data_IF_194195894341
#
_entry.id   IF_194195894341
#
_cell.length_a   1.000
_cell.length_b   1.000
_cell.length_c   1.000
_cell.angle_alpha   90.00
_cell.angle_beta   90.00
_cell.angle_gamma   90.00
#
_symmetry.space_group_name_H-M   'P 1'
#
loop_
_entity.id
_entity.type
_entity.pdbx_description
1 polymer ?
#
# COMPACT_ATOMS: atom_id res chain seq x y z
N UNK A 1 17.79 1.84 -23.15
CA UNK A 1 17.62 2.09 -21.57
C UNK A 1 16.31 2.32 -21.50
N UNK A 2 15.48 3.48 -21.97
CA UNK A 2 13.67 3.78 -21.67
C UNK A 2 12.87 2.96 -21.76
N UNK A 3 12.96 1.68 -22.11
CA UNK A 3 11.84 0.87 -22.52
C UNK A 3 11.27 0.07 -21.28
N UNK A 4 11.95 0.30 -19.91
CA UNK A 4 11.90 -0.30 -18.96
C UNK A 4 11.11 0.46 -17.64
N UNK A 5 11.42 1.66 -17.80
CA UNK A 5 10.61 2.89 -16.87
C UNK A 5 9.16 3.15 -17.16
N UNK A 6 9.07 3.02 -18.56
CA UNK A 6 7.61 3.26 -19.05
C UNK A 6 6.93 2.10 -18.85
N UNK A 7 7.16 0.76 -18.55
CA UNK A 7 6.49 -0.59 -18.37
C UNK A 7 6.38 -0.34 -16.55
N UNK A 8 7.15 0.37 -15.89
CA UNK A 8 6.56 0.14 -14.58
C UNK A 8 6.23 1.03 -13.73
N UNK A 9 6.07 2.24 -14.39
CA UNK A 9 5.24 3.55 -14.66
C UNK A 9 3.52 3.37 -14.95
N UNK A 10 3.55 2.22 -16.79
CA UNK A 10 2.13 1.76 -16.65
C UNK A 10 1.70 1.46 -15.55
N UNK A 11 2.27 0.05 -15.22
CA UNK A 11 2.00 -0.76 -14.48
C UNK A 11 1.53 -0.44 -12.94
N UNK A 12 2.08 0.74 -12.45
CA UNK A 12 1.81 1.40 -10.91
C UNK A 12 0.23 2.15 -11.26
N UNK A 13 0.08 2.65 -12.45
CA UNK A 13 -0.80 3.71 -12.80
C UNK A 13 -2.12 2.62 -12.99
N UNK A 14 -1.95 1.53 -13.42
CA UNK A 14 -2.93 0.51 -13.79
C UNK A 14 -3.64 -0.15 -12.28
N UNK A 15 -2.60 -0.04 -11.54
CA UNK A 15 -2.92 -0.67 -10.16
C UNK A 15 -3.71 0.14 -9.17
N UNK A 16 -3.04 1.57 -9.42
CA UNK A 16 -3.93 2.52 -8.69
C UNK A 16 -5.05 2.83 -8.84
N UNK A 17 -5.64 3.18 -11.07
CA UNK A 17 -6.86 3.35 -11.19
C UNK A 17 -7.72 1.80 -10.79
N UNK A 18 -7.30 0.48 -10.72
CA UNK A 18 -8.13 -0.55 -10.11
C UNK A 18 -8.02 -0.45 -8.68
N UNK A 19 -7.72 0.67 -7.80
CA UNK A 19 -8.07 0.44 -6.47
C UNK A 19 -9.51 1.54 -6.30
N UNK A 20 -9.52 2.50 -7.12
CA UNK A 20 -10.61 3.38 -7.24
C UNK A 20 -12.05 2.37 -7.07
N UNK A 21 -12.56 2.18 -7.78
CA UNK A 21 -13.64 1.24 -7.68
C UNK A 21 -13.59 0.15 -6.20
N UNK A 22 -13.13 0.08 -5.26
CA UNK A 22 -13.23 -0.60 -4.33
C UNK A 22 -13.10 0.38 -3.17
N UNK A 23 -13.09 1.65 -3.57
CA UNK A 23 -13.39 2.47 -2.21
C UNK A 23 -15.17 2.44 -2.46
N UNK A 24 -15.57 2.12 -3.25
CA UNK A 24 -17.64 2.45 -3.15
C UNK A 24 -18.04 1.45 -2.92
N UNK A 25 -17.53 0.05 -2.72
CA UNK A 25 -18.36 -0.60 -1.47
C UNK A 25 -17.67 -0.65 -0.37
N UNK A 26 -18.30 -0.78 0.71
CA UNK A 26 -17.95 -1.59 1.88
C UNK A 26 -18.28 -2.75 2.10
N UNK A 27 -16.23 -3.38 2.03
CA UNK A 27 -16.28 -4.88 1.68
C UNK A 27 -16.54 -5.36 2.87
N UNK A 28 -17.53 -6.68 2.88
CA UNK A 28 -17.54 -7.44 4.51
C UNK A 28 -16.31 -7.46 5.26
N UNK A 29 -16.23 -7.42 6.42
CA UNK A 29 -15.34 -7.21 7.49
C UNK A 29 -13.42 -8.13 7.12
N UNK A 30 -14.30 -9.31 6.45
CA UNK A 30 -12.99 -10.63 5.90
C UNK A 30 -12.39 -10.27 4.72
N UNK A 31 -13.54 -9.21 3.47
CA UNK A 31 -12.40 -8.91 2.78
C UNK A 31 -11.72 -7.58 3.23
N UNK A 32 -12.20 -6.46 3.94
CA UNK A 32 -11.43 -5.22 3.83
C UNK A 32 -10.19 -6.01 4.75
N UNK A 33 -9.98 -6.96 6.07
CA UNK A 33 -9.01 -7.92 6.17
C UNK A 33 -8.15 -8.23 5.47
N UNK A 34 -8.61 -8.63 4.29
CA UNK A 34 -7.68 -9.35 3.33
C UNK A 34 -7.12 -8.40 2.48
N UNK A 35 -7.55 -7.43 2.42
CA UNK A 35 -7.19 -5.71 1.55
C UNK A 35 -6.02 -5.53 2.89
N UNK A 36 -6.69 -4.72 3.61
CA UNK A 36 -5.06 -4.23 4.59
C UNK A 36 -4.19 -5.50 4.59
N UNK A 37 -4.31 -6.85 5.26
CA UNK A 37 -3.04 -7.48 4.85
C UNK A 37 -2.08 -7.77 3.90
N UNK A 38 -3.33 -7.67 2.85
CA UNK A 38 -2.32 -7.74 1.69
C UNK A 38 -1.45 -6.62 1.12
N UNK A 39 -2.22 -4.83 1.48
CA UNK A 39 -1.04 -3.95 1.10
C UNK A 39 0.00 -3.84 2.84
N UNK A 40 -0.43 -3.86 3.12
CA UNK A 40 1.02 -4.33 4.10
C UNK A 40 1.70 -5.44 3.09
N UNK A 41 1.33 -6.72 3.38
CA UNK A 41 2.74 -7.49 2.97
C UNK A 41 3.22 -6.63 1.43
N UNK A 42 2.18 -6.22 0.89
CA UNK A 42 3.09 -5.59 -0.74
C UNK A 42 4.45 -4.28 0.00
N UNK A 43 3.73 -4.00 0.39
CA UNK A 43 4.46 -2.09 1.15
C UNK A 43 5.44 -3.15 1.71
N UNK A 44 5.56 -4.33 2.92
CA UNK A 44 6.84 -4.77 3.24
C UNK A 44 8.05 -5.40 2.02
N UNK A 45 7.14 -6.12 1.13
CA UNK A 45 8.04 -6.55 -0.13
C UNK A 45 8.46 -5.64 -0.79
N UNK A 46 8.28 -3.83 -0.88
CA UNK A 46 8.53 -3.38 -1.86
C UNK A 46 9.69 -2.22 -1.01
N UNK A 47 9.56 -2.10 0.25
CA UNK A 47 10.53 -1.80 1.13
C UNK A 47 11.80 -2.80 0.97
N UNK A 48 11.48 -3.80 0.76
CA UNK A 48 12.35 -4.92 0.82
C UNK A 48 13.77 -5.30 -0.81
N UNK A 49 12.47 -4.44 -1.63
CA UNK A 49 13.04 -4.64 -2.94
C UNK A 49 13.21 -4.00 -4.01
N UNK A 50 13.01 -2.63 -3.67
CA UNK A 50 12.87 -1.07 -4.23
C UNK A 50 14.25 -0.61 -3.71
N UNK A 51 14.96 0.29 -4.74
CA UNK A 51 15.98 0.71 -3.84
C UNK A 51 15.34 1.99 -4.11
N UNK A 52 15.14 2.83 -3.00
CA UNK A 52 14.55 4.69 -3.17
C UNK A 52 15.75 5.01 -2.59
N UNK A 53 14.88 6.26 -2.55
CA UNK A 53 15.49 7.76 -1.77
C UNK A 53 15.32 7.19 -0.10
N UNK A 54 16.54 7.58 0.29
CA UNK A 54 16.64 6.87 1.65
C UNK A 54 15.36 7.94 2.82
N UNK A 55 15.25 9.28 2.24
CA UNK A 55 13.98 9.59 2.87
C UNK A 55 12.93 9.31 2.57
N UNK A 56 12.11 8.91 1.66
CA UNK A 56 11.06 8.10 1.29
C UNK A 56 11.12 6.99 1.73
N UNK A 57 12.13 5.99 1.54
CA UNK A 57 12.09 4.53 2.02
C UNK A 57 12.13 4.97 3.52
N UNK A 58 12.37 5.72 3.88
CA UNK A 58 12.34 5.93 5.68
C UNK A 58 10.67 6.16 5.31
N UNK A 59 10.11 7.02 5.29
CA UNK A 59 8.81 7.72 5.56
C UNK A 59 7.88 6.59 5.45
N UNK A 60 8.48 5.46 4.19
CA UNK A 60 7.07 4.23 3.85
C UNK A 60 7.17 3.03 4.70
N UNK A 61 8.75 3.02 5.54
CA UNK A 61 8.58 2.35 6.60
C UNK A 61 7.95 2.82 7.81
N UNK A 62 7.94 3.91 8.28
CA UNK A 62 7.27 4.53 9.10
C UNK A 62 5.14 4.04 8.97
N UNK A 63 5.17 4.13 7.59
CA UNK A 63 3.93 3.38 7.18
C UNK A 63 3.57 2.85 7.35
N UNK A 64 4.50 1.49 6.75
CA UNK A 64 4.34 -0.32 7.03
C UNK A 64 4.27 -0.29 8.86
N UNK A 65 5.29 0.25 9.47
CA UNK A 65 4.91 -0.13 11.10
C UNK A 65 3.68 0.27 11.36
N UNK A 66 3.16 1.41 11.06
CA UNK A 66 1.78 2.13 11.72
C UNK A 66 0.63 1.38 11.13
N UNK A 67 0.49 0.88 10.04
CA UNK A 67 -0.21 -0.16 9.70
C UNK A 67 -0.51 -1.38 10.02
N UNK A 68 0.77 -2.14 9.83
CA UNK A 68 0.82 -3.39 10.79
C UNK A 68 0.41 -3.42 12.25
N UNK A 69 0.49 -2.03 13.48
CA UNK A 69 0.13 -1.56 14.52
C UNK A 69 -1.23 -1.59 14.34
N UNK A 70 -2.08 -0.86 13.34
CA UNK A 70 -3.00 -0.48 13.09
C UNK A 70 -4.02 -1.87 12.58
N UNK A 71 -3.26 -2.71 11.88
CA UNK A 71 -3.62 -4.25 11.60
C UNK A 71 -4.22 -5.13 12.61
N UNK A 72 -3.04 -4.99 14.03
CA UNK A 72 -3.13 -5.90 14.63
C UNK A 72 -4.26 -5.26 15.36
N UNK A 73 -4.50 -4.18 15.68
CA UNK A 73 -5.59 -3.71 16.77
C UNK A 73 -6.63 -3.64 16.40
N UNK A 74 -7.15 -3.90 14.99
CA UNK A 74 -8.34 -3.24 14.22
C UNK A 74 -9.28 -4.42 14.85
N UNK A 75 -10.47 -3.96 15.09
CA UNK A 75 -11.79 -4.45 15.92
C UNK A 75 -12.99 -4.25 14.17
N UNK A 76 -13.04 -2.89 13.93
CA UNK A 76 -13.94 -2.92 13.14
C UNK A 76 -13.60 -2.68 11.44
N UNK A 77 -14.41 -2.59 10.52
CA UNK A 77 -13.86 -2.17 9.03
C UNK A 77 -13.39 -1.50 8.95
N UNK A 78 -13.79 -0.22 9.20
CA UNK A 78 -13.08 1.24 9.61
C UNK A 78 -11.94 1.44 10.10
N UNK A 79 -11.11 0.40 10.97
CA UNK A 79 -9.79 0.05 11.34
C UNK A 79 -9.02 -0.51 10.21
N UNK A 80 -9.96 -1.29 9.63
CA UNK A 80 -9.21 -2.32 8.51
C UNK A 80 -8.94 -1.22 7.08
N UNK A 81 -9.95 -0.71 6.77
CA UNK A 81 -9.07 0.60 5.97
C UNK A 81 -8.50 1.62 6.20
N UNK A 82 -8.46 2.17 7.69
CA UNK A 82 -7.52 2.65 8.05
C UNK A 82 -6.05 1.99 7.50
N UNK A 83 -5.84 0.85 8.17
CA UNK A 83 -4.63 0.31 8.23
C UNK A 83 -4.64 0.17 6.23
N UNK A 84 -5.29 -0.22 5.86
CA UNK A 84 -4.93 -0.39 4.37
C UNK A 84 -4.29 1.28 3.74
N UNK A 85 -5.59 2.10 3.70
CA UNK A 85 -5.03 3.44 3.16
C UNK A 85 -3.38 3.57 3.68
N UNK A 86 -3.20 3.79 5.01
CA UNK A 86 -2.02 4.12 5.83
C UNK A 86 -0.82 3.03 4.82
N UNK A 87 -0.88 1.69 4.65
CA UNK A 87 -0.27 1.23 3.52
C UNK A 87 -0.08 1.61 2.39
N UNK A 88 -1.23 1.77 1.47
CA UNK A 88 -0.93 2.41 0.04
C UNK A 88 -0.33 4.23 0.46
N UNK A 89 -0.43 4.65 1.02
CA UNK A 89 0.45 5.99 1.13
C UNK A 89 1.70 5.97 1.47
N UNK A 90 1.94 4.24 2.19
CA UNK A 90 3.64 4.08 1.71
C UNK A 90 3.82 3.31 0.49
N UNK A 91 3.14 2.68 -0.15
CA UNK A 91 3.33 2.69 -1.28
C UNK A 91 3.69 3.50 -2.23
N UNK A 92 2.49 4.91 -2.13
CA UNK A 92 2.74 5.57 -3.07
C UNK A 92 4.15 6.95 -2.80
N UNK A 93 4.55 6.60 -1.66
CA UNK A 93 6.02 7.34 -1.40
C UNK A 93 6.92 6.55 -2.36
N UNK A 94 7.09 5.10 -2.00
CA UNK A 94 7.95 3.78 -3.24
C UNK A 94 7.92 4.06 -4.60
N UNK A 95 6.78 4.84 -5.08
CA UNK A 95 6.25 5.20 -6.52
C UNK A 95 6.62 6.29 -7.00
N UNK A 96 7.19 7.13 -5.65
CA UNK A 96 7.70 8.74 -6.33
C UNK A 96 9.05 8.81 -6.25
N UNK A 97 9.89 7.82 -5.86
CA UNK A 97 11.55 7.23 -6.15
C UNK A 97 12.13 7.23 -7.45
#
# INVERSE_FOLDING_TARGET
MTGVLVGAAAAAVLVAGALVPLLRRVPGRRAARAGARSAHARLGHLLATVDADPDLARRANERWTTAGALLARAESAADLALAERTAAEGIALLARS
#
